data_IF_280185135015
#
_entry.id   IF_280185135015
#
_cell.length_a   1.000
_cell.length_b   1.000
_cell.length_c   1.000
_cell.angle_alpha   90.00
_cell.angle_beta   90.00
_cell.angle_gamma   90.00
#
_symmetry.space_group_name_H-M   'P 1'
#
loop_
_entity.id
_entity.type
_entity.pdbx_description
1 polymer ?
#
# COMPACT_ATOMS: atom_id res chain seq x y z
N UNK A 1 -37.85 25.45 36.80
CA UNK A 1 -37.83 25.29 34.92
C UNK A 1 -36.58 24.29 35.17
N UNK A 2 -37.09 22.79 35.19
CA UNK A 2 -35.79 21.87 35.09
C UNK A 2 -35.76 21.90 33.84
N UNK A 3 -34.07 22.48 33.83
CA UNK A 3 -33.47 21.95 32.30
C UNK A 3 -33.22 20.66 32.54
N UNK A 4 -33.48 19.27 32.23
CA UNK A 4 -33.41 18.21 31.73
C UNK A 4 -31.93 18.30 30.92
N UNK A 5 -30.89 17.61 31.42
CA UNK A 5 -29.18 17.68 30.19
C UNK A 5 -29.84 16.45 29.61
N UNK A 6 -29.78 16.18 28.45
CA UNK A 6 -30.04 14.73 27.64
C UNK A 6 -28.98 14.08 27.70
N UNK A 7 -29.70 13.04 28.33
CA UNK A 7 -28.04 11.73 28.55
C UNK A 7 -27.97 11.19 27.48
N UNK A 8 -27.20 11.58 26.83
CA UNK A 8 -26.06 11.23 26.36
C UNK A 8 -25.88 9.71 26.05
N UNK A 9 -25.70 8.76 24.81
CA UNK A 9 -25.88 7.14 24.94
C UNK A 9 -24.36 7.07 25.35
N UNK A 10 -24.43 6.67 26.69
CA UNK A 10 -22.91 6.50 27.06
C UNK A 10 -22.23 4.97 26.18
N UNK A 11 -23.74 3.95 26.25
CA UNK A 11 -23.61 3.00 25.37
C UNK A 11 -23.30 3.02 23.92
N UNK A 12 -23.48 4.22 23.10
CA UNK A 12 -23.17 4.13 21.88
C UNK A 12 -21.46 4.30 21.93
N UNK A 13 -20.98 5.25 22.53
CA UNK A 13 -19.64 5.64 22.84
C UNK A 13 -18.82 4.37 23.38
N UNK A 14 -19.18 3.25 24.14
CA UNK A 14 -19.12 2.58 24.71
C UNK A 14 -18.83 0.75 23.93
N UNK A 15 -19.72 0.89 22.56
CA UNK A 15 -19.76 -0.18 21.82
C UNK A 15 -18.99 0.07 20.90
N UNK A 16 -18.56 1.82 20.28
CA UNK A 16 -17.43 2.14 19.63
C UNK A 16 -16.28 2.16 19.68
N UNK A 17 -16.36 2.43 21.20
CA UNK A 17 -14.87 2.08 21.52
C UNK A 17 -14.56 0.61 21.52
N UNK A 18 -15.22 -0.55 22.10
CA UNK A 18 -15.00 -1.58 22.34
C UNK A 18 -14.78 -2.34 20.68
N UNK A 19 -15.56 -1.75 19.95
CA UNK A 19 -15.48 -2.19 18.19
C UNK A 19 -14.16 -1.58 17.78
N UNK A 20 -13.34 -0.51 18.01
CA UNK A 20 -12.33 0.09 17.45
C UNK A 20 -11.34 -0.07 18.38
N UNK A 21 -11.58 -0.68 19.77
CA UNK A 21 -10.29 -1.83 20.34
C UNK A 21 -10.56 -2.76 19.96
N UNK A 22 -10.97 -3.66 19.29
CA UNK A 22 -11.40 -5.19 18.99
C UNK A 22 -10.98 -4.89 17.41
N UNK A 23 -11.16 -3.72 16.67
CA UNK A 23 -10.32 -3.77 15.57
C UNK A 23 -9.09 -4.17 15.27
N UNK A 24 -8.17 -2.74 16.47
CA UNK A 24 -6.79 -2.88 16.59
C UNK A 24 -6.11 -4.12 17.21
N UNK A 25 -7.29 -4.81 18.03
CA UNK A 25 -6.73 -5.71 18.46
C UNK A 25 -6.00 -6.94 17.67
N UNK A 26 -7.31 -7.23 16.81
CA UNK A 26 -7.38 -8.04 15.81
C UNK A 26 -6.15 -7.37 14.41
N UNK A 27 -6.14 -6.10 14.13
CA UNK A 27 -5.24 -6.08 13.19
C UNK A 27 -3.51 -6.69 13.99
N UNK A 28 -3.30 -5.77 15.11
CA UNK A 28 -2.60 -6.19 16.22
C UNK A 28 -2.17 -7.79 15.76
N UNK A 29 -3.03 -8.62 16.49
CA UNK A 29 -2.35 -9.73 16.56
C UNK A 29 -2.48 -10.47 15.08
N UNK A 30 -2.95 -9.90 14.05
CA UNK A 30 -2.40 -10.56 12.58
C UNK A 30 -0.73 -9.80 12.50
N UNK A 31 -0.91 -8.86 12.94
CA UNK A 31 1.00 -8.34 12.23
C UNK A 31 1.98 -8.90 13.41
N UNK A 32 1.36 -8.68 14.34
CA UNK A 32 2.74 -9.19 15.24
C UNK A 32 2.71 -10.86 15.55
N UNK A 33 1.80 -11.60 15.41
CA UNK A 33 1.85 -13.19 15.67
C UNK A 33 1.71 -13.83 14.40
N UNK A 34 1.37 -13.11 13.43
CA UNK A 34 1.27 -14.03 12.11
C UNK A 34 2.02 -13.25 11.11
N UNK A 35 3.14 -12.23 11.08
CA UNK A 35 3.71 -11.50 10.29
C UNK A 35 2.65 -10.68 9.48
N UNK A 36 1.31 -10.83 9.45
CA UNK A 36 1.03 -9.92 8.35
C UNK A 36 -0.01 -8.57 8.37
N UNK A 37 0.29 -7.74 7.84
CA UNK A 37 -0.20 -6.23 8.05
C UNK A 37 -1.02 -6.34 6.57
N UNK A 38 -2.31 -6.02 7.29
CA UNK A 38 -3.14 -5.55 6.21
C UNK A 38 -3.82 -4.12 5.83
N UNK A 39 -3.26 -3.79 5.03
CA UNK A 39 -3.78 -2.46 3.88
C UNK A 39 -5.17 -3.08 3.18
N UNK A 40 -6.61 -2.17 4.07
CA UNK A 40 -7.68 -2.39 3.98
C UNK A 40 -8.39 -1.39 3.55
N UNK A 41 -7.68 -0.31 3.08
CA UNK A 41 -8.16 1.18 2.50
C UNK A 41 -7.44 1.87 1.61
N UNK A 42 -7.44 3.11 1.41
CA UNK A 42 -7.07 3.93 0.60
C UNK A 42 -5.56 3.98 1.54
N UNK A 43 -4.52 4.32 0.54
CA UNK A 43 -3.20 4.90 1.05
C UNK A 43 -2.99 6.62 1.31
N UNK A 44 -3.23 6.73 2.58
CA UNK A 44 -3.22 7.95 3.31
C UNK A 44 -1.74 7.77 4.27
N UNK A 45 -1.70 8.96 4.65
CA UNK A 45 -0.56 8.99 5.74
C UNK A 45 -0.93 8.07 7.13
N UNK A 46 -2.36 8.04 7.49
CA UNK A 46 -2.47 7.26 8.40
C UNK A 46 -2.39 5.65 8.29
N UNK A 47 -2.67 5.04 6.84
CA UNK A 47 -2.49 3.59 6.95
C UNK A 47 -1.07 3.38 6.99
N UNK A 48 -0.58 4.59 6.16
CA UNK A 48 0.72 3.69 5.69
C UNK A 48 1.82 4.01 7.31
N UNK A 49 1.96 5.25 8.19
CA UNK A 49 2.05 4.98 9.65
C UNK A 49 1.58 3.72 10.39
N UNK A 50 0.77 3.19 10.48
CA UNK A 50 0.12 2.25 10.72
C UNK A 50 1.10 0.99 10.39
N UNK A 51 1.29 0.85 8.92
CA UNK A 51 2.08 -0.06 8.64
C UNK A 51 3.68 -0.44 8.45
N UNK A 52 4.29 1.04 8.55
CA UNK A 52 5.48 1.47 9.22
C UNK A 52 5.70 0.89 10.70
N UNK A 53 4.99 1.23 11.18
CA UNK A 53 4.83 1.06 13.21
C UNK A 53 5.08 -0.36 13.22
N UNK A 54 3.77 -1.20 12.31
CA UNK A 54 4.33 -2.73 12.51
C UNK A 54 5.47 -3.20 11.70
N UNK A 55 6.02 -2.67 10.73
CA UNK A 55 7.66 -2.97 10.21
C UNK A 55 8.42 -3.17 10.66
N UNK A 56 8.40 -1.77 11.41
CA UNK A 56 9.50 -1.51 12.81
C UNK A 56 9.60 -2.40 13.95
N UNK A 57 8.53 -2.56 14.21
CA UNK A 57 8.08 -3.30 15.58
C UNK A 57 8.21 -4.88 15.14
N UNK A 58 7.91 -5.12 14.15
CA UNK A 58 8.67 -6.68 13.46
C UNK A 58 10.13 -6.77 13.72
N UNK A 59 10.43 -5.73 13.15
CA UNK A 59 12.30 -5.92 12.92
C UNK A 59 13.02 -5.36 14.09
N UNK A 60 12.32 -4.49 15.48
CA UNK A 60 12.76 -4.43 16.92
C UNK A 60 12.46 -6.08 17.45
N UNK A 61 11.52 -6.59 17.25
CA UNK A 61 11.31 -8.56 17.74
C UNK A 61 12.25 -9.25 17.48
N UNK A 62 12.65 -9.17 16.05
CA UNK A 62 13.53 -9.85 15.36
C UNK A 62 15.09 -9.70 15.82
N UNK A 63 15.30 -8.53 16.22
CA UNK A 63 16.29 -8.15 17.24
C UNK A 63 16.28 -8.68 18.40
N UNK A 64 15.46 -8.75 19.10
CA UNK A 64 15.68 -8.98 20.38
C UNK A 64 15.48 -10.57 20.66
N UNK A 65 14.50 -11.34 19.47
CA UNK A 65 14.77 -12.79 19.48
C UNK A 65 16.52 -13.25 19.12
N UNK A 66 17.35 -11.97 18.04
CA UNK A 66 18.26 -12.65 17.95
C UNK A 66 18.64 -13.16 16.71
N UNK A 67 16.76 -12.84 15.71
CA UNK A 67 16.79 -13.44 14.33
C UNK A 67 16.84 -12.89 13.43
N UNK A 68 17.56 -11.42 13.61
CA UNK A 68 17.68 -10.51 12.22
C UNK A 68 18.31 -10.69 11.29
N UNK A 69 18.95 -11.81 11.42
CA UNK A 69 19.80 -12.33 10.24
C UNK A 69 19.50 -13.19 9.25
N UNK A 70 18.37 -13.83 9.64
CA UNK A 70 17.24 -14.42 9.11
C UNK A 70 15.68 -14.62 9.73
N UNK A 71 15.18 -13.21 9.38
CA UNK A 71 14.07 -12.85 9.93
C UNK A 71 12.96 -14.05 9.07
N UNK A 72 11.63 -14.15 9.62
CA UNK A 72 10.71 -14.94 8.83
C UNK A 72 10.29 -14.27 8.11
N UNK A 73 9.98 -14.40 7.01
CA UNK A 73 8.69 -13.40 5.94
C UNK A 73 8.09 -12.56 6.55
N UNK A 74 7.65 -11.63 5.77
CA UNK A 74 6.18 -10.83 6.67
C UNK A 74 5.05 -10.49 5.27
N UNK A 75 4.38 -10.55 5.45
CA UNK A 75 3.05 -10.53 4.38
C UNK A 75 2.66 -9.28 4.42
N UNK A 76 2.45 -8.33 3.00
CA UNK A 76 1.63 -7.40 3.66
C UNK A 76 -0.10 -7.90 2.52
N UNK A 77 -1.05 -7.67 2.74
CA UNK A 77 -2.50 -8.07 2.38
C UNK A 77 -2.66 -6.68 1.68
N UNK A 78 -2.82 -6.64 0.72
CA UNK A 78 -3.44 -5.48 0.17
C UNK A 78 -5.13 -5.60 -0.32
N UNK A 79 -6.07 -4.92 -0.23
CA UNK A 79 -7.14 -4.54 -0.28
C UNK A 79 -7.24 -3.03 -0.98
N UNK A 80 -6.93 -2.35 -1.75
CA UNK A 80 -7.08 -0.54 -2.16
C UNK A 80 -6.99 -0.16 -2.96
N UNK A 81 -7.64 0.94 -2.71
CA UNK A 81 -7.78 1.70 -4.26
C UNK A 81 -6.63 2.62 -4.75
N UNK A 82 -5.75 2.28 -4.08
CA UNK A 82 -4.68 3.29 -4.02
C UNK A 82 -4.89 4.82 -3.27
N UNK A 83 -4.29 6.15 -3.57
CA UNK A 83 -4.38 6.84 -2.69
C UNK A 83 -2.96 7.94 -3.04
N UNK A 84 -2.39 8.45 -1.77
CA UNK A 84 -1.38 9.49 -1.81
C UNK A 84 -0.38 8.76 -2.44
N UNK A 85 0.41 9.44 -3.47
CA UNK A 85 1.78 9.07 -4.02
C UNK A 85 2.81 8.92 -3.06
N UNK A 86 3.00 10.61 -2.35
CA UNK A 86 3.65 10.51 -1.53
C UNK A 86 3.80 9.55 -0.42
N UNK A 87 2.95 9.56 0.52
CA UNK A 87 2.83 8.45 1.42
C UNK A 87 3.13 7.01 1.22
N UNK A 88 2.85 6.34 -0.23
CA UNK A 88 2.68 5.30 -0.53
C UNK A 88 4.45 5.29 -0.84
N UNK A 89 5.12 5.95 -1.50
CA UNK A 89 6.18 6.22 -1.80
C UNK A 89 7.40 5.91 -0.89
N UNK A 90 7.20 6.78 0.22
CA UNK A 90 7.67 6.33 2.06
C UNK A 90 7.75 4.66 2.57
N UNK A 91 6.04 4.05 2.03
CA UNK A 91 6.30 2.69 1.91
C UNK A 91 7.14 1.49 0.93
N UNK A 92 7.19 2.06 -0.23
CA UNK A 92 7.61 1.37 -0.64
C UNK A 92 9.16 1.63 -0.39
N UNK A 93 10.14 2.52 -0.33
CA UNK A 93 11.47 2.64 0.12
C UNK A 93 11.43 1.84 1.24
N UNK A 94 10.42 2.01 2.26
CA UNK A 94 11.00 1.44 3.45
C UNK A 94 10.81 -0.74 2.92
N UNK A 95 10.10 -1.22 2.32
CA UNK A 95 10.35 -2.68 1.88
C UNK A 95 11.35 -2.59 1.16
N UNK A 96 11.72 -1.56 0.27
CA UNK A 96 13.28 -1.65 -0.31
C UNK A 96 14.47 -2.03 0.75
N UNK A 97 14.06 -0.73 1.15
CA UNK A 97 15.53 -1.03 2.59
C UNK A 97 15.43 -2.46 3.67
N UNK A 98 14.74 -2.78 3.59
CA UNK A 98 14.14 -4.08 4.61
C UNK A 98 14.58 -5.48 3.84
N UNK A 99 14.32 -5.35 2.28
CA UNK A 99 14.86 -5.98 1.69
C UNK A 99 16.49 -6.57 1.71
N UNK A 100 16.73 -4.55 1.30
CA UNK A 100 18.09 -5.06 1.64
C UNK A 100 19.21 -5.45 2.79
N UNK A 101 17.94 -5.01 3.68
CA UNK A 101 18.83 -5.54 5.21
C UNK A 101 18.51 -7.45 5.07
N UNK A 102 18.32 -7.91 4.32
CA UNK A 102 17.83 -9.53 4.08
C UNK A 102 16.49 -9.68 4.31
N UNK A 103 15.52 -8.63 4.71
CA UNK A 103 13.83 -9.21 5.05
C UNK A 103 13.40 -9.88 3.80
N UNK A 104 12.57 -11.04 3.84
CA UNK A 104 11.64 -11.35 2.97
C UNK A 104 10.19 -10.45 3.08
N UNK A 105 9.62 -9.60 2.49
CA UNK A 105 8.61 -8.92 2.12
C UNK A 105 7.77 -9.48 1.19
N UNK A 106 6.63 -10.01 1.37
CA UNK A 106 5.88 -11.03 0.04
C UNK A 106 4.62 -9.93 0.58
N UNK A 107 4.06 -9.87 -0.91
CA UNK A 107 2.69 -8.95 -1.06
C UNK A 107 2.10 -9.85 -1.64
N UNK A 108 0.26 -9.14 -1.23
CA UNK A 108 -0.66 -10.72 -1.29
C UNK A 108 -1.65 -9.42 -1.93
N UNK A 109 -2.08 -9.54 -3.61
CA UNK A 109 -3.14 -8.89 -3.55
C UNK A 109 -4.45 -9.43 -3.12
N UNK A 110 -5.35 -9.36 -2.31
CA UNK A 110 -6.44 -10.12 -1.62
C UNK A 110 -7.86 -9.55 -1.77
N UNK A 111 -7.75 -9.13 -2.69
CA UNK A 111 -8.97 -8.35 -3.24
C UNK A 111 -8.51 -7.13 -4.49
N UNK A 112 -8.40 -5.44 -4.21
CA UNK A 112 -8.29 -4.44 -5.44
C UNK A 112 -6.82 -4.06 -4.95
N UNK A 113 -5.64 -3.87 -5.71
CA UNK A 113 -4.68 -3.51 -5.56
C UNK A 113 -4.19 -2.76 -6.47
N UNK A 114 -4.92 -1.00 -6.96
CA UNK A 114 -4.87 -0.16 -7.83
C UNK A 114 -4.17 1.22 -7.51
N UNK A 115 -3.63 1.61 -8.19
CA UNK A 115 -3.06 2.97 -8.41
C UNK A 115 -1.63 3.20 -7.44
N UNK A 116 -1.50 3.83 -6.41
CA UNK A 116 -0.33 3.89 -5.42
C UNK A 116 -0.34 2.13 -4.44
N UNK A 117 -1.41 1.59 -4.68
CA UNK A 117 -1.18 0.42 -3.67
C UNK A 117 -1.29 -0.54 -4.93
N UNK A 118 -1.03 -0.54 -6.15
CA UNK A 118 -0.25 -1.57 -7.43
C UNK A 118 1.26 -1.22 -7.01
N UNK A 119 1.68 0.05 -7.10
CA UNK A 119 2.73 0.40 -6.90
C UNK A 119 3.84 -0.42 -5.56
N UNK A 120 2.60 -0.04 -4.42
CA UNK A 120 3.25 -1.30 -3.43
C UNK A 120 3.27 -2.42 -3.34
N UNK A 121 1.63 -3.11 -4.14
CA UNK A 121 2.10 -4.54 -4.32
C UNK A 121 3.43 -5.38 -5.26
N UNK A 122 3.59 -4.23 -6.25
CA UNK A 122 4.87 -4.67 -7.41
C UNK A 122 6.43 -4.82 -6.27
N UNK A 123 6.79 -4.21 -5.56
CA UNK A 123 7.62 -4.10 -5.11
C UNK A 123 7.86 -5.00 -3.95
N UNK A 124 7.13 -6.03 -3.65
CA UNK A 124 7.31 -7.22 -2.75
C UNK A 124 8.38 -8.22 -3.19
N UNK A 125 9.07 -9.16 -1.99
CA UNK A 125 9.90 -9.90 -2.60
C UNK A 125 9.31 -11.49 -3.52
N UNK A 126 7.68 -11.48 -2.77
CA UNK A 126 7.22 -12.51 -3.84
C UNK A 126 5.84 -12.18 -3.73
N UNK A 127 5.28 -11.93 -4.92
CA UNK A 127 3.65 -11.35 -5.02
C UNK A 127 2.61 -12.51 -5.93
N UNK A 128 2.00 -12.41 -4.55
CA UNK A 128 0.75 -13.08 -4.85
C UNK A 128 -0.54 -12.98 -5.02
N UNK A 129 -1.11 -13.48 -5.97
CA UNK A 129 -2.92 -12.62 -6.02
C UNK A 129 -3.96 -13.85 -5.81
N UNK A 130 -5.19 -13.56 -5.23
CA UNK A 130 -6.02 -14.14 -4.83
C UNK A 130 -6.69 -14.54 -6.31
N UNK A 131 -7.62 -15.24 -6.77
CA UNK A 131 -8.01 -15.89 -7.97
C UNK A 131 -9.32 -14.07 -8.63
N UNK A 132 -10.02 -13.97 -7.70
CA UNK A 132 -10.38 -12.32 -8.00
C UNK A 132 -9.86 -11.21 -8.01
N UNK A 133 -8.86 -11.14 -7.40
CA UNK A 133 -8.16 -9.96 -7.48
C UNK A 133 -8.13 -9.02 -8.52
N UNK A 134 -7.89 -7.70 -8.16
CA UNK A 134 -8.51 -6.65 -9.29
C UNK A 134 -6.74 -5.69 -9.08
N UNK A 135 -6.22 -5.36 -10.56
CA UNK A 135 -5.21 -4.80 -10.50
C UNK A 135 -5.44 -3.39 -11.13
N UNK A 136 -5.31 -2.16 -11.35
CA UNK A 136 -5.18 -0.83 -12.07
C UNK A 136 -4.03 -0.08 -11.73
N UNK A 137 -3.51 0.43 -12.91
CA UNK A 137 -2.91 1.33 -13.02
C UNK A 137 -2.88 2.46 -14.22
N UNK A 138 -2.96 3.80 -13.50
CA UNK A 138 -3.34 4.95 -14.21
C UNK A 138 -2.76 5.78 -13.97
N UNK A 139 -2.24 6.97 -14.96
CA UNK A 139 -1.68 8.30 -14.81
C UNK A 139 -1.77 9.27 -13.30
N UNK A 140 -0.83 9.55 -13.01
CA UNK A 140 -1.01 10.56 -11.72
C UNK A 140 -1.96 11.80 -11.65
N UNK A 141 -3.26 11.45 -11.47
CA UNK A 141 -4.13 12.39 -11.16
C UNK A 141 -3.81 13.39 -10.00
N UNK A 142 -4.21 14.13 -10.31
CA UNK A 142 -4.07 15.81 -9.15
C UNK A 142 -4.88 16.75 -9.52
N UNK A 143 -5.70 17.56 -8.58
CA UNK A 143 -6.61 18.85 -8.42
C UNK A 143 -5.33 19.68 -8.36
N UNK A 144 -5.34 20.81 -8.80
CA UNK A 144 -4.24 22.21 -8.55
C UNK A 144 -4.90 23.43 -8.64
N UNK A 145 -5.06 24.39 -8.10
CA UNK A 145 -5.20 25.97 -7.87
C UNK A 145 -3.86 26.43 -7.30
N UNK A 146 -3.99 27.67 -8.09
CA UNK A 146 -3.46 28.47 -7.53
C UNK A 146 -2.58 30.10 -8.96
N UNK A 147 -1.28 30.36 -8.46
CA UNK A 147 -0.72 30.94 -9.28
C UNK A 147 -0.11 30.43 -10.40
N UNK A 148 0.23 30.88 -11.80
CA UNK A 148 0.78 30.35 -12.78
C UNK A 148 1.73 29.51 -12.62
N UNK A 149 2.50 30.44 -11.68
CA UNK A 149 4.16 29.43 -11.65
C UNK A 149 4.70 28.77 -10.55
N UNK A 150 3.49 29.06 -9.51
CA UNK A 150 3.49 27.78 -8.68
C UNK A 150 2.60 26.49 -9.15
N UNK A 151 1.91 26.46 -9.95
CA UNK A 151 0.86 25.36 -10.69
C UNK A 151 2.83 24.94 -11.60
N UNK A 152 3.04 25.63 -12.42
CA UNK A 152 4.23 25.28 -13.04
C UNK A 152 5.10 24.08 -12.64
N UNK A 153 5.77 24.84 -11.31
CA UNK A 153 6.45 24.16 -10.43
C UNK A 153 6.20 22.66 -10.09
N UNK A 154 4.96 22.64 -9.45
CA UNK A 154 4.14 21.47 -8.89
C UNK A 154 4.22 20.61 -9.89
N UNK A 155 3.96 21.16 -11.39
CA UNK A 155 3.37 20.45 -12.65
C UNK A 155 4.91 19.52 -13.13
N UNK A 156 6.23 20.53 -12.64
CA UNK A 156 7.72 19.63 -12.82
C UNK A 156 8.01 18.57 -11.60
N UNK A 157 7.50 19.12 -10.56
CA UNK A 157 7.61 18.33 -9.23
C UNK A 157 6.71 16.18 -9.04
N UNK A 158 5.34 16.45 -10.18
CA UNK A 158 4.58 15.57 -10.73
C UNK A 158 5.68 14.66 -11.59
N UNK A 159 6.23 15.38 -12.78
CA UNK A 159 6.66 14.37 -13.61
C UNK A 159 7.79 13.90 -13.04
N UNK A 160 8.78 14.44 -12.21
CA UNK A 160 9.48 13.48 -11.67
C UNK A 160 8.66 12.64 -10.39
N UNK A 161 7.90 12.97 -9.94
CA UNK A 161 7.22 11.81 -9.52
C UNK A 161 6.85 10.77 -10.06
N UNK A 162 6.18 10.69 -11.37
CA UNK A 162 5.42 10.20 -12.50
C UNK A 162 6.81 8.98 -12.63
N UNK A 163 8.24 9.74 -13.40
CA UNK A 163 9.48 9.21 -13.46
C UNK A 163 9.44 8.34 -12.75
N UNK A 164 9.50 8.66 -11.23
CA UNK A 164 9.68 7.36 -10.13
C UNK A 164 9.03 6.71 -10.34
N UNK A 165 7.57 6.67 -9.94
CA UNK A 165 6.69 4.92 -10.31
C UNK A 165 6.89 4.52 -11.49
N UNK A 166 7.39 5.18 -12.82
CA UNK A 166 7.29 4.66 -13.79
C UNK A 166 9.06 3.39 -14.19
N UNK A 167 9.89 4.31 -13.34
CA UNK A 167 11.05 3.33 -13.02
C UNK A 167 11.28 1.95 -11.61
N UNK A 168 9.91 2.36 -10.97
CA UNK A 168 9.63 0.97 -10.17
C UNK A 168 9.07 0.27 -10.90
N UNK A 169 7.77 0.67 -11.87
CA UNK A 169 7.24 -0.51 -12.60
C UNK A 169 8.16 -1.29 -13.33
N UNK A 170 8.93 -0.63 -14.16
CA UNK A 170 9.92 -1.30 -14.89
C UNK A 170 11.46 -1.65 -14.37
N UNK A 171 11.81 -1.39 -12.70
CA UNK A 171 12.26 -2.53 -12.15
C UNK A 171 11.87 -4.07 -11.62
N UNK A 172 10.55 -4.00 -11.44
CA UNK A 172 9.79 -5.57 -10.54
C UNK A 172 8.92 -5.53 -11.51
N UNK A 173 8.35 -5.49 -12.50
CA UNK A 173 7.17 -5.84 -13.62
C UNK A 173 8.46 -6.21 -15.16
N UNK A 174 7.86 -7.23 -15.91
CA UNK A 174 8.41 -7.07 -17.56
C UNK A 174 7.40 -6.70 -18.37
N UNK A 175 6.62 -5.49 -18.04
CA UNK A 175 5.86 -4.72 -18.65
C UNK A 175 6.54 -4.29 -19.61
N UNK A 176 6.37 -4.32 -21.10
CA UNK A 176 7.23 -3.53 -22.24
C UNK A 176 6.96 -1.79 -21.93
N UNK A 177 8.06 -1.28 -22.47
CA UNK A 177 8.07 0.36 -22.39
C UNK A 177 6.95 0.51 -23.22
N UNK A 178 6.70 0.44 -24.42
CA UNK A 178 5.99 0.34 -25.55
C UNK A 178 4.13 0.76 -24.85
N UNK A 179 4.11 -0.81 -24.10
CA UNK A 179 2.89 -0.96 -23.28
C UNK A 179 2.84 0.44 -22.27
N UNK A 180 4.01 0.72 -21.31
CA UNK A 180 3.66 1.85 -20.11
C UNK A 180 3.24 2.86 -21.19
N UNK A 181 4.66 3.18 -22.29
CA UNK A 181 3.49 4.53 -22.80
C UNK A 181 2.21 4.86 -23.35
N UNK A 182 1.71 3.69 -24.01
CA UNK A 182 0.95 3.82 -24.67
C UNK A 182 -0.27 3.77 -23.62
N UNK A 183 0.02 3.60 -22.27
CA UNK A 183 -1.04 3.41 -20.80
C UNK A 183 -1.29 4.58 -20.84
N UNK A 184 0.21 5.73 -20.50
CA UNK A 184 0.00 6.94 -20.50
C UNK A 184 -0.25 7.89 -21.30
N UNK A 185 -0.22 8.15 -22.70
CA UNK A 185 -0.51 8.78 -23.81
C UNK A 185 -1.85 8.56 -24.21
N UNK A 186 -2.50 7.47 -24.06
CA UNK A 186 -4.36 7.28 -24.29
C UNK A 186 -4.75 7.87 -22.64
N UNK A 187 -4.33 8.28 -21.43
CA UNK A 187 -4.94 8.98 -20.26
C UNK A 187 -6.14 7.90 -20.08
N UNK A 188 -5.81 6.28 -20.10
CA UNK A 188 -6.57 5.61 -19.75
C UNK A 188 -6.86 4.39 -18.46
N UNK A 189 -7.37 4.07 -17.25
CA UNK A 189 -6.95 3.36 -16.59
C UNK A 189 -6.76 1.94 -17.14
N UNK A 190 -5.62 1.41 -16.57
CA UNK A 190 -5.61 -0.16 -17.34
C UNK A 190 -5.67 -1.23 -16.45
N UNK A 191 -6.77 -2.06 -16.49
CA UNK A 191 -6.87 -2.81 -15.51
C UNK A 191 -6.61 -4.33 -15.73
N UNK A 192 -5.75 -5.03 -14.76
CA UNK A 192 -5.43 -6.21 -14.97
C UNK A 192 -6.34 -7.62 -14.19
N UNK A 193 -6.33 -8.68 -14.66
CA UNK A 193 -6.94 -9.78 -14.28
C UNK A 193 -5.53 -10.72 -13.69
N UNK A 194 -5.46 -11.53 -12.56
CA UNK A 194 -4.23 -12.03 -11.86
C UNK A 194 -3.41 -13.22 -13.42
N UNK A 195 -4.27 -13.50 -14.43
CA UNK A 195 -3.75 -14.33 -15.42
C UNK A 195 -2.89 -13.65 -15.89
N UNK A 196 -3.30 -12.30 -16.45
CA UNK A 196 -2.61 -11.20 -17.13
C UNK A 196 -1.54 -10.98 -16.45
N UNK A 197 -1.88 -10.52 -15.00
CA UNK A 197 -0.39 -10.06 -14.34
C UNK A 197 0.49 -10.58 -14.03
N UNK A 198 -0.16 -12.52 -14.17
CA UNK A 198 1.62 -13.29 -14.08
C UNK A 198 2.33 -12.88 -15.62
N UNK A 199 1.50 -13.30 -16.99
CA UNK A 199 2.06 -12.85 -17.99
C UNK A 199 3.36 -11.87 -18.20
N UNK A 200 2.46 -10.29 -17.60
CA UNK A 200 2.96 -9.15 -16.97
C UNK A 200 4.47 -9.42 -16.18
N UNK A 201 4.73 -10.61 -15.32
CA UNK A 201 5.39 -10.47 -14.40
C UNK A 201 5.28 -9.52 -13.25
N UNK A 202 3.85 -9.55 -12.71
CA UNK A 202 3.34 -8.54 -11.67
C UNK A 202 2.79 -9.00 -10.72
N UNK A 203 2.25 -10.43 -11.12
CA UNK A 203 2.09 -11.41 -9.89
C UNK A 203 3.47 -12.82 -10.47
N UNK A 204 3.65 -13.07 -9.57
CA UNK A 204 4.49 -14.77 -9.20
C UNK A 204 3.85 -15.73 -9.20
N UNK A 205 2.51 -15.61 -8.20
CA UNK A 205 1.45 -16.93 -8.45
C UNK A 205 0.61 -16.42 -7.78
N UNK A 206 -0.41 -17.44 -8.94
CA UNK A 206 -2.39 -16.93 -7.97
C UNK A 206 -2.07 -18.18 -7.38
N UNK A 207 -3.24 -17.82 -6.14
CA UNK A 207 -3.58 -18.89 -4.95
C UNK A 207 -4.78 -19.19 -5.18
#
# INVERSE_FOLDING_TARGET
>A
MDYKTPIRNDGEMVEQQILLSGNNSIKKNLAIYQRKILINQEITNESVTEAIYYLYTLMDLDREEGVEKNPKPIDILLNTPGGSVWDGLILVSLIEQMKDMGYTINTTAIGTAASMGFIIFITGSNRYSYRHAQFMLHDISTMMGGKVKDLEESMEDLRKCQKQVFDIIKKYTHVPDEKLKEWIDHKRDMFFYPDEAVELGIVDKVL
#
